data_IF_205344239511
#
_entry.id   IF_205344239511
#
_cell.length_a   1.000
_cell.length_b   1.000
_cell.length_c   1.000
_cell.angle_alpha   90.00
_cell.angle_beta   90.00
_cell.angle_gamma   90.00
#
_symmetry.space_group_name_H-M   'P 1'
#
loop_
_entity.id
_entity.type
_entity.pdbx_description
1 polymer ?
#
# COMPACT_ATOMS: atom_id res chain seq x y z
N UNK A 1 13.78 3.89 -5.20
CA UNK A 1 11.95 3.75 -5.34
C UNK A 1 11.99 2.61 -4.02
N UNK A 2 10.38 2.65 -3.44
CA UNK A 2 10.24 1.80 -2.66
C UNK A 2 8.89 1.23 -2.57
N UNK A 3 9.11 -0.03 -2.13
CA UNK A 3 7.88 -1.29 -2.35
C UNK A 3 7.86 -1.25 -1.38
N UNK A 4 6.42 -1.01 -0.61
CA UNK A 4 6.13 -1.82 0.46
C UNK A 4 5.02 -3.32 -0.15
N UNK A 5 5.88 -4.26 0.30
CA UNK A 5 5.50 -5.65 -0.61
C UNK A 5 5.02 -6.68 0.39
N UNK A 6 4.53 -7.33 0.19
CA UNK A 6 4.24 -8.88 1.15
C UNK A 6 4.66 -9.94 -0.08
N UNK A 7 5.85 -10.63 0.50
CA UNK A 7 6.25 -11.77 0.29
C UNK A 7 5.19 -13.09 -0.42
N UNK A 8 4.33 -13.20 0.53
CA UNK A 8 3.56 -13.89 0.14
C UNK A 8 2.30 -13.91 -0.49
N UNK A 9 2.08 -12.69 -1.10
CA UNK A 9 0.79 -11.92 -2.07
C UNK A 9 1.40 -12.02 -3.52
N UNK A 10 1.00 -12.82 -4.19
CA UNK A 10 1.16 -13.10 -5.51
C UNK A 10 1.43 -12.03 -6.76
N UNK A 11 0.39 -11.11 -6.54
CA UNK A 11 0.46 -9.78 -7.23
C UNK A 11 1.94 -8.76 -6.68
N UNK A 12 1.88 -8.84 -5.54
CA UNK A 12 3.03 -8.24 -4.60
C UNK A 12 4.16 -8.58 -5.54
N UNK A 13 4.37 -9.73 -5.55
CA UNK A 13 5.55 -10.60 -6.05
C UNK A 13 5.62 -10.76 -7.50
N UNK A 14 4.94 -10.46 -8.04
CA UNK A 14 4.26 -9.75 -9.94
C UNK A 14 5.16 -8.49 -10.20
N UNK A 15 4.74 -7.51 -9.28
CA UNK A 15 5.04 -6.38 -9.12
C UNK A 15 6.46 -6.04 -9.38
N UNK A 16 7.00 -6.90 -7.99
CA UNK A 16 8.60 -6.82 -7.81
C UNK A 16 9.21 -7.34 -9.15
N UNK A 17 8.63 -8.02 -9.61
CA UNK A 17 9.57 -9.01 -10.69
C UNK A 17 9.48 -8.12 -11.58
N UNK A 18 8.39 -7.28 -12.02
CA UNK A 18 8.32 -6.43 -13.27
C UNK A 18 9.14 -5.46 -13.22
N UNK A 19 9.42 -4.69 -11.89
CA UNK A 19 10.31 -3.52 -11.65
C UNK A 19 11.75 -4.11 -11.97
N UNK A 20 12.37 -5.66 -10.96
CA UNK A 20 13.49 -6.32 -11.64
C UNK A 20 13.83 -6.29 -12.93
N UNK A 21 12.75 -6.66 -13.73
CA UNK A 21 13.15 -7.30 -14.76
C UNK A 21 13.24 -5.66 -16.14
N UNK A 22 12.98 -4.65 -15.42
CA UNK A 22 13.26 -3.52 -15.95
C UNK A 22 14.78 -2.75 -15.75
N UNK A 23 15.87 -3.35 -14.42
CA UNK A 23 16.54 -2.78 -14.07
C UNK A 23 16.64 -1.86 -12.97
N UNK A 24 15.06 -2.22 -12.35
CA UNK A 24 14.41 -0.78 -11.63
C UNK A 24 15.25 -0.76 -9.64
N UNK A 25 15.61 0.13 -9.73
CA UNK A 25 16.45 -0.03 -7.66
C UNK A 25 15.43 0.54 -7.29
N UNK A 26 15.01 -0.77 -6.58
CA UNK A 26 13.65 -0.64 -5.37
C UNK A 26 13.81 -1.06 -4.17
N UNK A 27 14.01 -0.44 -3.35
CA UNK A 27 14.19 -0.96 -2.00
C UNK A 27 12.66 -1.29 -1.26
N UNK A 28 12.81 -2.34 -0.95
CA UNK A 28 11.65 -3.57 0.03
C UNK A 28 11.61 -3.15 1.35
N UNK A 29 10.34 -2.68 1.38
CA UNK A 29 9.79 -2.40 2.73
C UNK A 29 8.76 -2.90 3.06
N UNK A 30 9.06 -4.37 3.77
CA UNK A 30 8.14 -5.23 4.47
C UNK A 30 6.71 -4.49 5.38
N UNK A 31 6.07 -4.07 5.31
CA UNK A 31 5.07 -3.28 5.39
C UNK A 31 4.12 -3.86 6.83
N UNK A 32 4.15 -5.39 6.81
CA UNK A 32 3.34 -5.86 7.65
C UNK A 32 4.60 -6.70 9.14
N UNK A 33 5.75 -6.21 9.24
CA UNK A 33 7.32 -6.40 9.97
C UNK A 33 7.52 -5.14 10.19
N UNK A 34 7.31 -4.18 9.27
CA UNK A 34 7.36 -2.15 9.73
C UNK A 34 6.60 -1.79 9.12
N UNK A 35 5.65 -2.00 10.19
CA UNK A 35 4.43 -1.06 9.89
C UNK A 35 4.72 0.31 9.48
N UNK A 36 3.96 1.11 8.62
CA UNK A 36 3.28 2.37 8.31
C UNK A 36 3.38 3.23 9.50
N UNK A 37 3.68 4.45 9.97
CA UNK A 37 3.32 5.43 10.52
C UNK A 37 1.94 6.25 10.12
N UNK A 38 1.05 6.82 11.16
CA UNK A 38 0.30 7.67 10.62
C UNK A 38 0.52 8.82 9.93
N UNK A 39 1.58 9.35 9.85
CA UNK A 39 2.38 10.07 9.43
C UNK A 39 2.63 9.65 7.68
N UNK A 40 3.06 8.67 7.77
CA UNK A 40 3.59 8.19 6.44
C UNK A 40 2.48 7.18 5.84
N UNK A 41 1.59 6.93 6.15
CA UNK A 41 0.55 6.93 5.94
C UNK A 41 -0.56 8.10 5.68
N UNK A 42 -0.32 8.79 6.38
CA UNK A 42 -0.66 10.42 5.28
C UNK A 42 -0.34 10.96 4.59
N UNK A 43 1.13 10.95 4.32
CA UNK A 43 2.08 11.68 3.15
C UNK A 43 1.57 10.03 2.04
N UNK A 44 1.58 9.09 2.06
CA UNK A 44 0.99 8.17 1.26
C UNK A 44 -0.19 8.25 0.28
N UNK A 45 -0.95 8.84 1.04
CA UNK A 45 -2.32 9.16 0.90
C UNK A 45 -2.35 10.52 -0.07
N UNK A 46 -1.82 11.41 0.23
CA UNK A 46 -1.36 12.51 -0.61
C UNK A 46 -0.60 12.04 -1.76
N UNK A 47 0.03 11.72 -1.73
CA UNK A 47 0.83 11.30 -2.52
C UNK A 47 0.17 10.58 -4.00
N UNK A 48 -0.55 9.26 -3.53
CA UNK A 48 -0.99 8.69 -3.97
C UNK A 48 -2.64 9.39 -5.00
N UNK A 49 -3.18 10.46 -3.75
CA UNK A 49 -3.99 11.29 -4.53
C UNK A 49 -5.48 10.39 -4.37
N UNK A 50 -5.35 9.63 -3.45
CA UNK A 50 -6.41 8.34 -3.10
C UNK A 50 -7.38 9.11 -2.24
N UNK A 51 -8.60 8.54 -1.34
CA UNK A 51 -9.16 8.28 -0.39
C UNK A 51 -8.47 7.01 0.41
N UNK A 52 -8.56 7.09 2.14
CA UNK A 52 -7.89 6.32 2.69
C UNK A 52 -8.74 5.04 2.56
N UNK A 53 -9.93 5.02 2.00
CA UNK A 53 -10.52 4.08 1.93
C UNK A 53 -10.08 3.21 0.54
N UNK A 54 -9.83 3.59 -0.60
CA UNK A 54 -9.20 3.39 -1.62
C UNK A 54 -7.76 2.57 -1.52
N UNK A 55 -7.18 3.27 -0.17
CA UNK A 55 -5.98 2.04 0.16
C UNK A 55 -6.40 1.25 0.70
N UNK A 56 -7.18 0.74 1.18
CA UNK A 56 -7.24 -0.34 2.27
C UNK A 56 -7.97 -1.38 1.52
N UNK A 57 -8.33 -2.03 2.06
CA UNK A 57 -8.52 -3.87 1.86
C UNK A 57 -9.77 -4.34 2.14
N UNK A 58 -10.74 -3.82 2.62
CA UNK A 58 -12.16 -3.61 3.46
C UNK A 58 -12.94 -5.49 2.97
N UNK A 59 -12.03 -6.61 2.56
CA UNK A 59 -12.92 -7.42 2.33
C UNK A 59 -11.61 -8.62 3.24
N UNK A 60 -11.01 -8.10 4.11
CA UNK A 60 -9.89 -8.48 5.30
C UNK A 60 -10.77 -8.54 6.30
N UNK A 61 -10.47 -10.21 6.88
CA UNK A 61 -11.69 -9.78 8.40
C UNK A 61 -11.32 -9.41 9.17
N UNK A 62 -9.83 -8.36 9.41
CA UNK A 62 -9.68 -7.68 10.05
C UNK A 62 -11.04 -6.14 10.18
N UNK A 63 -10.89 -5.88 9.16
CA UNK A 63 -11.42 -5.18 8.47
C UNK A 63 -12.57 -4.88 9.84
N UNK A 64 -13.23 -5.60 9.20
CA UNK A 64 -14.73 -6.22 10.27
C UNK A 64 -14.74 -6.26 11.31
N UNK A 65 -13.14 -7.55 11.98
CA UNK A 65 -13.10 -7.31 13.43
C UNK A 65 -12.92 -5.93 14.04
N UNK A 66 -12.31 -5.09 13.39
CA UNK A 66 -12.65 -3.48 14.12
C UNK A 66 -13.35 -3.01 13.87
N UNK A 67 -14.58 -3.35 13.05
CA UNK A 67 -16.15 -2.47 13.33
C UNK A 67 -15.81 -1.17 11.83
N UNK A 68 -14.72 -1.30 11.31
CA UNK A 68 -14.67 -0.33 10.28
C UNK A 68 -15.87 -0.31 9.45
N UNK A 69 -16.31 1.00 8.98
CA UNK A 69 -17.10 0.99 7.82
C UNK A 69 -16.34 1.76 6.54
N UNK A 70 -17.08 1.74 5.27
CA UNK A 70 -16.38 2.27 4.33
C UNK A 70 -16.29 3.54 4.31
N UNK A 71 -17.28 4.31 4.83
CA UNK A 71 -17.98 5.58 4.77
C UNK A 71 -17.18 6.18 5.93
N UNK A 72 -16.29 5.51 7.15
CA UNK A 72 -15.59 6.26 7.83
C UNK A 72 -15.16 7.23 7.68
N UNK A 73 -14.56 8.61 7.86
CA UNK A 73 -13.36 9.72 7.65
C UNK A 73 -12.01 8.87 7.85
N UNK A 74 -11.16 9.58 6.67
CA UNK A 74 -9.73 9.36 6.46
C UNK A 74 -9.02 9.23 7.63
N UNK A 75 -8.88 10.13 8.78
CA UNK A 75 -7.98 10.02 9.68
C UNK A 75 -8.63 8.29 10.53
N UNK A 76 -9.68 7.86 10.96
CA UNK A 76 -10.29 7.20 11.41
C UNK A 76 -9.47 6.07 10.62
N UNK A 77 -9.86 5.47 9.22
CA UNK A 77 -9.06 4.57 8.90
C UNK A 77 -7.89 4.32 8.27
N UNK A 78 -7.02 5.72 8.27
CA UNK A 78 -5.50 5.80 8.23
C UNK A 78 -4.75 5.43 9.75
N UNK A 79 -5.53 5.26 10.66
CA UNK A 79 -5.32 5.01 12.18
C UNK A 79 -5.02 3.67 11.93
N UNK A 80 -6.70 3.10 11.64
CA UNK A 80 -6.26 1.80 11.64
C UNK A 80 -5.45 0.91 10.83
N UNK A 81 -5.21 1.60 9.26
CA UNK A 81 -4.03 1.32 8.61
C UNK A 81 -2.93 0.88 9.55
N UNK A 82 -2.62 2.24 10.47
CA UNK A 82 -1.24 1.51 11.09
C UNK A 82 -1.40 0.83 12.11
N UNK A 83 -2.03 0.65 12.90
CA UNK A 83 -3.13 -0.51 14.10
C UNK A 83 -2.88 -1.59 13.10
N UNK A 84 -3.38 -1.72 12.50
CA UNK A 84 -3.41 -3.36 11.87
C UNK A 84 -3.02 -3.13 10.40
N UNK A 85 -1.42 -3.25 9.51
CA UNK A 85 -1.35 -2.64 8.41
C UNK A 85 -1.33 -4.19 7.89
N UNK A 86 -2.15 -5.23 8.32
CA UNK A 86 -2.80 -6.00 7.11
C UNK A 86 -4.12 -5.23 6.02
N UNK A 87 -4.59 -4.24 6.70
CA UNK A 87 -5.40 -3.62 6.13
C UNK A 87 -5.21 -2.95 4.81
N UNK A 88 -3.76 -2.36 4.74
CA UNK A 88 -3.19 -1.38 4.05
C UNK A 88 -3.07 -2.31 2.64
N UNK A 89 -3.58 -2.01 1.36
CA UNK A 89 -3.51 -2.23 -0.23
C UNK A 89 -2.14 -2.44 -0.68
N UNK A 90 -2.21 -3.66 -1.71
CA UNK A 90 -0.79 -4.27 -1.37
C UNK A 90 -0.96 -4.19 -3.37
N UNK A 91 0.38 -4.24 -4.08
CA UNK A 91 1.82 -3.44 -3.67
C UNK A 91 1.53 -1.69 -3.56
N UNK A 92 2.27 -1.40 -2.80
CA UNK A 92 2.28 0.39 -2.87
C UNK A 92 3.56 0.29 -3.48
N UNK A 93 3.89 1.25 -4.79
CA UNK A 93 5.52 1.84 -4.96
C UNK A 93 5.31 3.58 -4.58
N UNK A 94 6.69 3.78 -4.39
CA UNK A 94 6.54 5.02 -4.29
C UNK A 94 8.07 5.40 -5.05
N UNK A 95 7.83 6.58 -5.60
CA UNK A 95 8.90 7.19 -6.46
C UNK A 95 8.92 8.62 -6.26
N UNK A 96 9.62 9.07 -5.11
CA UNK A 96 9.58 10.86 -4.93
C UNK A 96 8.23 10.93 -4.22
N UNK A 97 7.99 11.85 -5.44
CA UNK A 97 6.69 12.90 -5.02
C UNK A 97 5.49 12.00 -5.84
N UNK A 98 5.68 10.68 -6.52
CA UNK A 98 4.61 9.77 -7.31
C UNK A 98 4.31 8.59 -6.77
N UNK A 99 3.25 7.97 -6.35
CA UNK A 99 3.11 6.30 -6.06
C UNK A 99 1.65 6.22 -6.48
N UNK A 100 2.17 4.77 -6.36
CA UNK A 100 0.50 3.41 -7.27
C UNK A 100 0.36 2.82 -6.93
N UNK A 101 -0.47 2.24 -6.43
CA UNK A 101 -1.16 0.74 -6.09
C UNK A 101 -1.05 -0.06 -7.20
N UNK A 102 0.13 -1.40 -7.02
CA UNK A 102 -0.05 -1.89 -8.24
C UNK A 102 -0.90 -3.00 -8.60
N UNK A 103 -2.03 -2.71 -8.47
CA UNK A 103 -3.37 -3.49 -8.65
C UNK A 103 -4.13 -3.00 -10.10
N UNK A 104 -3.86 -3.52 -11.34
CA UNK A 104 -3.09 -4.94 -11.50
C UNK A 104 -1.80 -4.66 -11.23
N UNK A 105 -0.41 -5.52 -11.48
CA UNK A 105 0.63 -5.44 -11.02
C UNK A 105 1.60 -4.59 -12.11
N UNK A 106 1.06 -4.63 -13.07
CA UNK A 106 1.66 -3.28 -14.27
C UNK A 106 1.63 -2.34 -13.90
N UNK A 107 0.67 -1.60 -13.17
CA UNK A 107 0.88 -0.32 -12.62
C UNK A 107 1.74 0.35 -12.11
N UNK A 108 2.69 -0.78 -11.65
CA UNK A 108 4.16 -0.04 -10.74
C UNK A 108 5.15 0.32 -12.16
N UNK A 109 4.40 -0.17 -12.73
CA UNK A 109 5.53 0.49 -14.10
C UNK A 109 5.66 2.20 -14.57
N UNK A 110 4.29 2.60 -14.48
CA UNK A 110 3.82 4.09 -14.42
C UNK A 110 4.88 4.97 -13.91
N UNK A 111 5.24 4.27 -12.56
CA UNK A 111 6.31 5.11 -12.29
C UNK A 111 8.34 4.74 -12.69
N UNK A 112 8.36 4.16 -13.71
CA UNK A 112 9.90 4.03 -13.58
C UNK A 112 10.09 5.08 -14.96
#
# INVERSE_FOLDING_TARGET
MILWHNPRCSKSREALALLEARGADVQIRRYLEDAPSLDELTSAQAVLGLSAIEMMRPKEAAFREMGLSRDADDETLLRAMAEQPKLIERPVLFAGDRAVIGRPPERVLELL
#
